data_IF_493342983868
#
_entry.id   IF_493342983868
#
_cell.length_a   1.000
_cell.length_b   1.000
_cell.length_c   1.000
_cell.angle_alpha   90.00
_cell.angle_beta   90.00
_cell.angle_gamma   90.00
#
_symmetry.space_group_name_H-M   'P 1'
#
loop_
_entity.id
_entity.type
_entity.pdbx_description
1 polymer ?
#
# COMPACT_ATOMS: atom_id res chain seq x y z
N UNK A 1 14.17 9.62 -37.32
CA UNK A 1 15.73 9.64 -35.76
C UNK A 1 14.97 10.72 -34.88
N UNK A 2 14.53 11.72 -35.21
CA UNK A 2 13.69 12.42 -33.86
C UNK A 2 13.03 12.71 -33.76
N UNK A 3 11.87 11.67 -34.05
CA UNK A 3 10.48 11.29 -33.70
C UNK A 3 10.67 10.20 -32.73
N UNK A 4 11.68 8.82 -32.91
CA UNK A 4 11.87 8.26 -32.22
C UNK A 4 12.61 8.72 -30.76
N UNK A 5 13.06 9.95 -30.86
CA UNK A 5 13.71 10.78 -29.56
C UNK A 5 12.65 11.01 -28.75
N UNK A 6 11.47 12.05 -29.63
CA UNK A 6 10.98 12.62 -29.02
C UNK A 6 9.76 11.86 -28.01
N UNK A 7 9.50 10.81 -28.87
CA UNK A 7 8.57 9.46 -27.92
C UNK A 7 9.61 8.77 -26.56
N UNK A 8 10.67 8.56 -26.99
CA UNK A 8 11.86 7.89 -25.50
C UNK A 8 11.71 8.92 -24.80
N UNK A 9 11.85 9.97 -24.78
CA UNK A 9 11.54 11.46 -24.07
C UNK A 9 10.20 11.60 -23.35
N UNK A 10 9.09 11.26 -24.13
CA UNK A 10 7.96 11.56 -23.50
C UNK A 10 7.64 10.24 -22.58
N UNK A 11 7.81 8.84 -22.98
CA UNK A 11 8.10 7.75 -22.23
C UNK A 11 8.50 8.17 -20.89
N UNK A 12 10.06 8.79 -20.99
CA UNK A 12 10.44 8.92 -19.41
C UNK A 12 9.73 10.25 -18.72
N UNK A 13 9.41 11.09 -19.33
CA UNK A 13 9.02 12.25 -18.51
C UNK A 13 7.38 11.98 -18.05
N UNK A 14 6.81 10.47 -18.28
CA UNK A 14 5.46 10.14 -17.84
C UNK A 14 6.18 9.09 -16.57
N UNK A 15 6.55 8.63 -16.81
CA UNK A 15 7.70 7.30 -15.49
C UNK A 15 8.17 8.02 -14.48
N UNK A 16 8.00 9.21 -14.74
CA UNK A 16 8.44 10.32 -13.40
C UNK A 16 7.21 11.40 -12.39
N UNK A 17 6.61 10.83 -12.97
CA UNK A 17 4.81 11.40 -12.26
C UNK A 17 4.36 10.35 -11.36
N UNK A 18 4.84 9.04 -10.84
CA UNK A 18 4.40 7.79 -10.30
C UNK A 18 5.31 7.58 -8.95
N UNK A 19 5.51 8.86 -8.27
CA UNK A 19 5.87 8.27 -6.89
C UNK A 19 4.92 8.75 -6.01
N UNK A 20 3.93 7.49 -6.35
CA UNK A 20 2.74 7.84 -5.12
C UNK A 20 3.41 7.83 -3.87
N UNK A 21 2.66 8.66 -2.74
CA UNK A 21 3.34 8.80 -1.49
C UNK A 21 2.77 7.32 -0.97
N UNK A 22 3.50 6.22 -0.38
CA UNK A 22 2.79 4.93 0.15
C UNK A 22 2.56 5.37 1.52
N UNK A 23 1.64 5.46 2.06
CA UNK A 23 1.28 5.21 3.36
C UNK A 23 1.61 4.42 4.30
N UNK A 24 3.02 4.28 5.33
CA UNK A 24 3.40 3.67 6.08
C UNK A 24 2.28 2.96 6.89
N UNK A 25 2.29 1.94 7.11
CA UNK A 25 1.22 0.81 8.36
C UNK A 25 2.06 0.87 9.35
N UNK A 26 3.27 1.25 9.47
CA UNK A 26 4.15 0.82 10.93
C UNK A 26 3.70 1.96 11.91
N UNK A 27 3.72 1.64 13.46
CA UNK A 27 3.49 2.25 14.22
C UNK A 27 4.05 3.54 14.64
N UNK A 28 5.46 3.99 14.23
CA UNK A 28 6.34 4.58 13.91
C UNK A 28 6.21 5.54 13.31
N UNK A 29 5.81 5.50 12.29
CA UNK A 29 5.66 6.14 11.11
C UNK A 29 4.40 7.45 11.32
N UNK A 30 4.89 8.35 11.07
CA UNK A 30 3.59 9.19 10.57
C UNK A 30 3.48 10.16 9.34
N UNK A 31 2.48 10.01 8.52
CA UNK A 31 1.76 11.18 7.50
C UNK A 31 2.25 12.28 8.03
N UNK A 32 2.65 13.40 6.88
CA UNK A 32 2.45 14.18 6.84
C UNK A 32 1.57 15.05 7.50
N UNK A 33 0.57 14.45 7.39
CA UNK A 33 -1.42 15.15 7.50
C UNK A 33 -0.98 15.15 9.01
N UNK A 34 -0.60 13.99 9.98
CA UNK A 34 -0.91 13.60 11.45
C UNK A 34 0.27 14.38 11.55
N UNK A 35 1.50 15.04 11.37
CA UNK A 35 2.81 15.91 11.97
C UNK A 35 1.69 17.38 12.49
N UNK A 36 2.20 17.53 13.75
CA UNK A 36 1.74 18.52 14.43
C UNK A 36 0.02 18.59 14.70
N UNK A 37 -0.55 17.19 14.76
CA UNK A 37 -1.82 17.31 15.23
C UNK A 37 -1.68 16.77 16.81
N UNK A 38 -2.59 17.02 17.39
CA UNK A 38 -2.74 16.92 18.64
C UNK A 38 -3.41 15.50 18.87
N UNK A 39 -2.69 14.31 19.61
CA UNK A 39 -3.03 12.82 19.46
C UNK A 39 -3.49 12.57 21.19
N UNK A 40 -4.39 11.63 20.79
CA UNK A 40 -4.85 11.14 22.26
C UNK A 40 -4.39 9.98 23.03
N UNK A 41 -3.39 9.79 23.61
CA UNK A 41 -2.79 8.73 24.09
C UNK A 41 -3.20 8.16 25.23
N UNK A 42 -3.15 6.64 25.23
CA UNK A 42 -3.63 5.51 26.60
C UNK A 42 -2.31 5.10 26.42
N UNK A 43 -2.21 4.18 27.27
CA UNK A 43 -1.23 2.90 27.84
C UNK A 43 -2.16 1.59 28.28
N UNK A 44 -1.16 0.83 28.03
CA UNK A 44 -1.67 -0.67 28.01
C UNK A 44 -0.54 -1.31 27.92
N UNK A 45 -1.16 -2.91 28.45
CA UNK A 45 -0.06 -4.33 28.60
C UNK A 45 -0.02 -4.86 27.35
N UNK A 46 0.37 -5.48 26.25
CA UNK A 46 0.51 -6.66 25.68
C UNK A 46 -0.13 -7.87 26.29
N UNK A 47 -1.40 -8.76 25.74
CA UNK A 47 -1.46 -9.85 26.33
C UNK A 47 -1.40 -11.01 25.31
N UNK A 48 -1.12 -10.71 24.43
CA UNK A 48 -1.08 -11.56 22.95
C UNK A 48 -0.47 -10.88 21.57
N UNK A 49 0.69 -11.64 21.15
CA UNK A 49 1.14 -11.20 20.13
C UNK A 49 1.06 -12.05 18.40
N UNK A 50 0.35 -11.82 17.31
CA UNK A 50 -0.14 -12.64 16.47
C UNK A 50 0.37 -11.93 15.37
N UNK A 51 1.57 -12.61 14.36
CA UNK A 51 1.86 -12.75 13.14
C UNK A 51 0.92 -12.47 12.70
N UNK A 52 0.27 -12.12 11.57
CA UNK A 52 -0.73 -11.69 10.52
C UNK A 52 -0.51 -11.47 9.04
N UNK A 53 -0.62 -11.11 8.10
CA UNK A 53 -1.05 -10.51 6.69
C UNK A 53 -1.68 -9.58 6.73
N UNK A 54 -1.20 -8.75 5.97
CA UNK A 54 -2.00 -7.60 5.66
C UNK A 54 -2.17 -7.63 4.34
N UNK A 55 -3.40 -7.21 3.51
CA UNK A 55 -3.92 -8.15 2.27
C UNK A 55 -2.92 -6.65 1.86
N UNK A 56 -2.70 -6.84 0.16
CA UNK A 56 -2.28 -5.63 -0.62
C UNK A 56 -3.61 -4.90 -1.14
N UNK A 57 -3.23 -3.48 -2.01
CA UNK A 57 -4.15 -2.43 -2.26
C UNK A 57 -4.42 -2.95 -4.07
N UNK A 58 -5.28 -2.62 -3.99
CA UNK A 58 -5.87 -2.47 -5.14
C UNK A 58 -6.13 -1.47 -5.77
N UNK A 59 -5.44 -0.68 -6.56
CA UNK A 59 -6.08 0.63 -7.01
C UNK A 59 -6.19 0.96 -8.50
N UNK A 60 -6.89 1.88 -8.68
CA UNK A 60 -7.04 2.68 -10.09
C UNK A 60 -5.75 2.67 -11.21
N UNK A 61 -5.02 3.19 -10.09
CA UNK A 61 -3.54 3.09 -10.74
C UNK A 61 -2.79 1.94 -11.09
N UNK A 62 -2.78 0.51 -10.89
CA UNK A 62 -2.61 -0.53 -11.09
C UNK A 62 -3.31 -1.10 -12.28
N UNK A 63 -4.25 -0.77 -12.34
CA UNK A 63 -5.13 -1.06 -13.26
C UNK A 63 -5.86 -0.44 -14.45
N UNK A 64 -4.81 0.90 -14.36
CA UNK A 64 -5.07 1.97 -15.53
C UNK A 64 -3.32 1.85 -15.88
N UNK A 65 -2.52 1.39 -15.56
CA UNK A 65 -1.10 1.26 -15.77
C UNK A 65 -0.74 -0.07 -16.83
N UNK A 66 -1.28 -0.86 -16.05
CA UNK A 66 -1.35 -2.43 -16.55
C UNK A 66 -2.23 -2.73 -17.84
N UNK A 67 -3.27 -1.88 -17.97
CA UNK A 67 -4.59 -1.50 -18.84
C UNK A 67 -3.53 -0.72 -20.11
N UNK A 68 -2.22 0.44 -19.78
CA UNK A 68 -2.03 1.08 -20.89
C UNK A 68 -0.68 0.25 -21.62
N UNK A 69 -0.32 -0.50 -20.37
CA UNK A 69 0.94 -1.52 -21.28
C UNK A 69 0.57 -2.56 -21.70
N UNK A 70 -0.42 -3.23 -21.53
CA UNK A 70 -1.45 -3.98 -22.37
C UNK A 70 -1.80 -3.69 -23.79
N UNK A 71 -2.30 -2.53 -23.68
CA UNK A 71 -3.40 -1.90 -24.93
C UNK A 71 -2.33 -1.56 -25.90
N UNK A 72 -1.63 -0.91 -25.22
CA UNK A 72 -0.08 -0.79 -26.51
C UNK A 72 0.76 -1.71 -26.93
N UNK A 73 1.53 -2.91 -25.95
CA UNK A 73 2.12 -4.14 -26.63
C UNK A 73 0.99 -5.18 -27.64
N UNK A 74 -0.78 -4.89 -27.40
CA UNK A 74 -1.39 -6.01 -27.96
C UNK A 74 -1.53 -4.99 -29.30
N UNK A 75 -1.27 -3.57 -29.08
CA UNK A 75 -1.05 -2.64 -30.21
C UNK A 75 -0.50 -2.81 -31.47
N UNK A 76 0.33 -3.52 -31.29
CA UNK A 76 1.18 -3.90 -32.73
C UNK A 76 0.96 -5.59 -32.92
N UNK A 77 0.29 -6.27 -32.57
CA UNK A 77 -0.28 -7.76 -33.20
C UNK A 77 -1.58 -6.80 -34.00
N UNK A 78 -1.27 -7.47 -35.55
CA UNK A 78 -2.09 -7.53 -36.87
C UNK A 78 -2.16 -5.96 -37.13
N UNK A 79 -3.01 -5.95 -38.15
CA UNK A 79 -3.04 -4.56 -39.40
C UNK A 79 -4.55 -3.83 -39.03
N UNK A 80 -4.66 -2.55 -38.96
CA UNK A 80 -5.82 -1.85 -39.71
C UNK A 80 -7.00 -2.08 -38.06
N UNK A 81 -7.90 -2.95 -38.49
CA UNK A 81 -8.78 -2.71 -37.68
C UNK A 81 -8.88 -4.01 -36.29
N UNK A 82 -7.76 -4.87 -37.26
CA UNK A 82 -7.39 -6.28 -35.97
C UNK A 82 -6.50 -5.37 -34.66
N UNK A 83 -5.86 -4.80 -35.04
CA UNK A 83 -4.97 -3.97 -34.38
C UNK A 83 -5.58 -3.34 -33.36
N UNK A 84 -6.68 -2.53 -33.53
CA UNK A 84 -7.51 -2.18 -32.47
C UNK A 84 -8.58 -2.85 -31.62
N UNK A 85 -8.87 -4.17 -32.26
CA UNK A 85 -9.22 -5.47 -31.45
C UNK A 85 -8.40 -5.24 -30.29
N UNK A 86 -6.94 -6.20 -31.03
CA UNK A 86 -5.89 -6.06 -29.73
C UNK A 86 -5.55 -5.87 -28.89
N UNK A 87 -5.54 -4.23 -29.23
CA UNK A 87 -5.29 -3.23 -28.54
C UNK A 87 -6.25 -3.46 -27.06
N UNK A 88 -7.80 -3.55 -27.39
CA UNK A 88 -8.62 -3.43 -26.36
C UNK A 88 -8.86 -4.67 -25.38
N UNK A 89 -8.01 -6.02 -25.99
CA UNK A 89 -8.24 -7.55 -24.93
C UNK A 89 -7.16 -6.75 -25.08
N UNK A 90 -5.82 -6.77 -25.11
CA UNK A 90 -4.22 -6.13 -24.12
C UNK A 90 -4.70 -5.50 -23.16
N UNK A 91 -5.61 -4.51 -23.20
CA UNK A 91 -5.88 -3.29 -22.18
C UNK A 91 -6.53 -4.10 -21.19
N UNK A 92 -7.57 -4.82 -21.55
CA UNK A 92 -8.33 -5.56 -20.44
C UNK A 92 -7.53 -6.74 -19.47
N UNK A 93 -6.86 -7.36 -20.55
CA UNK A 93 -5.90 -8.39 -19.88
C UNK A 93 -4.75 -8.00 -19.21
N UNK A 94 -3.81 -6.69 -19.69
CA UNK A 94 -2.98 -6.13 -18.69
C UNK A 94 -3.82 -5.19 -17.79
N UNK A 95 -4.53 -4.61 -17.32
CA UNK A 95 -5.41 -3.87 -16.67
C UNK A 95 -5.54 -5.23 -15.06
N UNK A 96 -6.07 -5.95 -15.64
CA UNK A 96 -6.49 -7.60 -14.73
C UNK A 96 -4.90 -7.61 -14.12
N UNK A 97 -4.05 -7.91 -14.81
CA UNK A 97 -2.70 -8.61 -14.40
C UNK A 97 -1.80 -6.97 -14.11
N UNK A 98 -2.21 -6.16 -14.36
CA UNK A 98 -1.21 -4.78 -13.35
C UNK A 98 -1.59 -4.47 -12.28
N UNK A 99 -3.58 -4.52 -11.56
CA UNK A 99 -3.64 -4.83 -10.30
C UNK A 99 -3.92 -5.99 -9.50
N UNK A 100 -3.27 -6.91 -9.85
CA UNK A 100 -3.07 -8.61 -9.41
C UNK A 100 -1.64 -8.31 -9.17
N UNK A 101 -0.38 -7.44 -10.02
CA UNK A 101 0.81 -7.28 -9.25
C UNK A 101 0.92 -5.87 -8.44
N UNK A 102 0.25 -5.16 -8.43
CA UNK A 102 -0.14 -3.99 -7.47
C UNK A 102 -0.48 -4.89 -6.14
N UNK A 103 -0.94 -5.51 -5.99
CA UNK A 103 -1.63 -6.46 -4.88
C UNK A 103 -0.67 -7.31 -4.18
N UNK A 104 0.05 -7.98 -4.96
CA UNK A 104 1.46 -8.68 -4.13
C UNK A 104 2.60 -7.95 -4.03
N UNK A 105 2.61 -6.50 -4.60
CA UNK A 105 3.64 -5.57 -4.34
C UNK A 105 3.23 -4.90 -2.87
N UNK A 106 2.35 -5.18 -2.61
CA UNK A 106 2.02 -3.90 -1.58
C UNK A 106 1.81 -4.91 -0.42
N UNK A 107 1.53 -6.09 -0.53
CA UNK A 107 1.23 -7.16 0.73
C UNK A 107 2.48 -7.05 1.74
N UNK A 108 1.92 -6.97 2.96
CA UNK A 108 2.92 -6.75 4.06
C UNK A 108 2.78 -7.17 5.00
N UNK A 109 3.49 -8.00 5.94
CA UNK A 109 3.76 -8.67 7.14
C UNK A 109 3.24 -7.86 7.96
N UNK A 110 2.20 -8.05 8.67
CA UNK A 110 1.62 -7.43 9.84
C UNK A 110 1.34 -7.92 11.32
N UNK A 111 1.50 -7.36 12.33
CA UNK A 111 0.92 -8.25 14.01
C UNK A 111 0.28 -7.72 14.22
N UNK A 112 -0.59 -8.12 14.92
CA UNK A 112 -1.93 -8.17 15.69
C UNK A 112 -1.47 -8.64 16.90
N UNK A 113 -1.66 -7.15 17.98
CA UNK A 113 -1.40 -7.00 19.05
C UNK A 113 -2.85 -6.93 19.71
N UNK A 114 -3.25 -7.44 20.75
CA UNK A 114 -3.97 -7.79 21.93
C UNK A 114 -3.56 -6.88 23.54
N UNK A 115 -4.20 -5.75 23.47
CA UNK A 115 -3.44 -5.43 24.32
C UNK A 115 -4.72 -5.01 25.48
N UNK A 116 -4.41 -5.18 26.92
CA UNK A 116 -4.96 -4.44 28.02
C UNK A 116 -4.82 -3.38 28.65
N UNK A 117 -6.48 -2.73 28.31
CA UNK A 117 -5.81 -0.89 28.62
C UNK A 117 -5.68 -0.83 29.90
N UNK A 118 -4.71 0.10 30.51
CA UNK A 118 -4.66 0.35 32.18
C UNK A 118 -5.52 1.36 32.39
N UNK A 119 -6.52 2.19 31.87
CA UNK A 119 -7.32 2.34 32.56
C UNK A 119 -8.83 2.00 32.43
N UNK A 120 -8.52 0.50 32.13
CA UNK A 120 -10.01 -0.10 31.85
C UNK A 120 -9.97 -1.49 31.98
N UNK A 121 -11.01 -2.48 31.97
CA UNK A 121 -10.84 -3.67 32.07
C UNK A 121 -10.48 -4.54 30.80
N UNK A 122 -10.87 -3.54 29.83
CA UNK A 122 -11.01 -3.97 28.17
C UNK A 122 -9.67 -3.92 27.71
N UNK A 123 -9.96 -5.26 26.84
CA UNK A 123 -8.79 -5.60 25.86
C UNK A 123 -9.07 -5.08 24.66
N UNK A 124 -8.58 -4.46 23.89
CA UNK A 124 -8.37 -4.14 22.41
C UNK A 124 -7.38 -5.21 21.39
N UNK A 125 -7.67 -5.12 20.14
CA UNK A 125 -7.17 -5.49 19.26
C UNK A 125 -6.66 -4.49 18.17
N UNK A 126 -4.96 -4.51 17.71
CA UNK A 126 -4.66 -3.64 16.84
C UNK A 126 -4.04 -4.37 15.63
N UNK A 127 -4.04 -4.43 14.59
CA UNK A 127 -3.02 -4.47 13.78
C UNK A 127 -2.55 -3.54 12.80
N UNK A 128 -1.08 -3.78 13.12
CA UNK A 128 -0.25 -2.80 12.26
C UNK A 128 0.78 -3.58 11.41
N UNK A 129 1.80 -2.35 10.96
CA UNK A 129 2.61 -3.61 9.75
C UNK A 129 3.74 -3.91 11.16
N UNK A 130 4.54 -5.46 11.03
CA UNK A 130 5.52 -5.85 11.44
C UNK A 130 6.57 -5.11 11.28
N UNK A 131 7.62 -4.55 12.38
CA UNK A 131 8.92 -4.43 11.82
C UNK A 131 9.92 -4.92 12.57
N UNK A 132 10.41 -5.96 12.02
CA UNK A 132 11.64 -6.65 12.50
C UNK A 132 12.64 -5.82 13.64
N UNK A 133 13.01 -4.89 13.57
CA UNK A 133 13.93 -4.10 14.11
C UNK A 133 13.47 -3.86 15.42
N UNK A 134 12.07 -3.93 16.06
CA UNK A 134 11.46 -3.53 17.23
C UNK A 134 10.24 -4.48 17.35
N UNK A 135 10.21 -5.52 17.38
CA UNK A 135 9.43 -6.61 18.03
C UNK A 135 9.22 -6.57 19.31
N UNK A 136 7.51 -6.79 19.12
CA UNK A 136 6.52 -6.42 20.35
C UNK A 136 6.93 -8.18 21.33
N UNK A 137 6.41 -7.69 22.40
CA UNK A 137 6.32 -9.20 22.98
C UNK A 137 5.22 -9.19 23.86
N UNK A 138 4.93 -10.29 24.66
CA UNK A 138 3.50 -10.56 25.62
C UNK A 138 4.20 -9.68 26.73
N UNK A 139 3.78 -8.80 27.40
CA UNK A 139 4.19 -7.92 29.06
C UNK A 139 4.63 -6.86 28.35
N UNK A 140 5.38 -6.49 27.07
CA UNK A 140 5.39 -5.27 26.99
C UNK A 140 4.71 -3.62 27.29
N UNK A 141 4.91 -2.55 27.98
CA UNK A 141 3.89 -1.35 28.23
C UNK A 141 4.44 -0.86 26.96
N UNK A 142 2.91 -0.14 26.07
CA UNK A 142 2.80 0.19 24.77
C UNK A 142 2.21 1.59 25.18
N UNK A 143 2.29 2.88 24.13
CA UNK A 143 1.30 3.90 24.12
C UNK A 143 0.61 3.35 22.37
N UNK A 144 -0.79 3.70 23.05
CA UNK A 144 -1.62 3.92 21.96
C UNK A 144 -1.65 5.06 21.54
N UNK A 145 -1.58 5.38 20.54
CA UNK A 145 -1.95 6.68 19.75
C UNK A 145 -2.77 7.06 18.94
N UNK A 146 -4.26 7.57 19.03
CA UNK A 146 -5.02 7.78 18.29
C UNK A 146 -5.08 9.30 17.57
N UNK A 147 -4.77 9.65 16.09
CA UNK A 147 -5.58 10.70 15.50
C UNK A 147 -6.01 10.16 14.51
N UNK A 148 -7.26 11.18 13.96
CA UNK A 148 -8.26 10.97 13.04
C UNK A 148 -8.93 9.97 12.81
N UNK A 149 -9.50 9.09 13.83
CA UNK A 149 -9.90 7.66 14.35
C UNK A 149 -8.63 6.40 13.77
N UNK A 150 -7.49 6.76 13.51
CA UNK A 150 -6.79 5.48 13.74
C UNK A 150 -5.69 5.44 14.55
N UNK A 151 -5.21 4.29 15.10
CA UNK A 151 -5.12 3.97 16.26
C UNK A 151 -3.35 3.11 15.56
N UNK A 152 -2.38 3.83 16.55
CA UNK A 152 -1.30 3.19 16.34
C UNK A 152 -0.60 3.07 17.65
N UNK A 153 0.22 1.50 17.39
CA UNK A 153 0.53 1.33 18.98
C UNK A 153 2.46 1.61 18.74
N UNK A 154 2.89 1.79 19.99
CA UNK A 154 4.93 2.26 20.10
C UNK A 154 4.90 1.82 21.45
N UNK A 155 6.58 1.36 21.57
CA UNK A 155 6.39 0.95 22.67
C UNK A 155 7.50 2.50 23.32
#
# INVERSE_FOLDING_TARGET
MRIQKLMALSLIAGSLIISGCASSLQGDSYSREDARQVQSVQYGTIEDVRLVKIEGTKTPIGTAAGAAVGGVAASSIGEGKGAAVAAVIGAVAGGLAGSAAEEQLTKTQGVELVIRMMNSSKSISIVQAYDPAKPFHVGDRVRLMTVNGQTRVSQ
#
